data_IF_142882283210
#
_entry.id   IF_142882283210
#
_cell.length_a   1.000
_cell.length_b   1.000
_cell.length_c   1.000
_cell.angle_alpha   90.00
_cell.angle_beta   90.00
_cell.angle_gamma   90.00
#
_symmetry.space_group_name_H-M   'P 1'
#
loop_
_entity.id
_entity.type
_entity.pdbx_description
1 polymer ?
#
# COMPACT_ATOMS: atom_id res chain seq x y z
N UNK A 1 -6.96 -17.37 5.07
CA UNK A 1 -6.42 -16.52 6.42
C UNK A 1 -4.89 -16.18 5.50
N UNK A 2 -4.62 -16.78 4.35
CA UNK A 2 -3.57 -16.54 3.42
C UNK A 2 -3.85 -15.28 3.28
N UNK A 3 -4.60 -14.68 2.72
CA UNK A 3 -4.34 -13.40 2.18
C UNK A 3 -4.37 -12.12 2.71
N UNK A 4 -4.48 -11.86 3.84
CA UNK A 4 -4.72 -10.98 4.68
C UNK A 4 -3.15 -10.96 5.06
N UNK A 5 -2.56 -11.84 5.33
CA UNK A 5 -0.79 -11.64 6.33
C UNK A 5 -0.19 -11.41 5.13
N UNK A 6 -0.46 -12.10 3.67
CA UNK A 6 0.45 -11.55 2.34
C UNK A 6 0.20 -9.86 2.24
N UNK A 7 -1.05 -9.58 2.11
CA UNK A 7 -1.17 -8.33 2.38
C UNK A 7 -0.82 -7.50 3.13
N UNK A 8 -0.55 -7.93 4.33
CA UNK A 8 0.14 -7.16 5.49
C UNK A 8 1.79 -6.95 4.81
N UNK A 9 2.47 -8.12 4.70
CA UNK A 9 3.79 -8.36 4.65
C UNK A 9 4.03 -7.63 3.22
N UNK A 10 3.29 -7.53 2.09
CA UNK A 10 3.65 -6.49 1.74
C UNK A 10 3.58 -4.88 1.39
N UNK A 11 2.60 -4.68 2.33
CA UNK A 11 2.32 -3.55 2.43
C UNK A 11 3.81 -2.88 3.75
N UNK A 12 4.04 -3.88 4.48
CA UNK A 12 5.08 -3.44 5.70
C UNK A 12 6.67 -3.41 4.51
N UNK A 13 6.67 -4.10 3.55
CA UNK A 13 7.87 -4.40 2.79
C UNK A 13 8.37 -2.82 1.97
N UNK A 14 6.69 -2.23 1.33
CA UNK A 14 6.56 -1.30 0.87
C UNK A 14 6.80 -0.18 1.22
N UNK A 15 5.90 -0.13 2.57
CA UNK A 15 6.58 1.24 3.71
C UNK A 15 8.64 1.36 4.28
N UNK A 16 8.88 0.41 4.04
CA UNK A 16 9.95 0.52 4.21
C UNK A 16 11.02 0.59 2.80
N UNK A 17 10.47 -0.07 2.07
CA UNK A 17 11.23 0.82 0.64
C UNK A 17 10.78 2.59 0.46
N UNK A 18 9.68 2.59 0.93
CA UNK A 18 9.58 4.59 1.02
C UNK A 18 10.35 5.14 1.67
N UNK A 19 10.55 4.36 2.92
CA UNK A 19 11.53 4.88 3.97
C UNK A 19 13.59 5.00 3.01
N UNK A 20 13.47 4.04 2.53
CA UNK A 20 14.81 3.72 1.85
C UNK A 20 14.49 4.79 1.10
N UNK A 21 13.57 5.17 0.36
CA UNK A 21 13.49 5.94 -0.69
C UNK A 21 13.88 7.20 -0.40
N UNK A 22 13.02 7.36 0.84
CA UNK A 22 13.44 8.95 1.70
C UNK A 22 14.91 9.42 2.11
N UNK A 23 15.73 8.41 2.41
CA UNK A 23 16.73 7.89 2.69
C UNK A 23 17.66 8.38 1.83
N UNK A 24 17.57 7.91 0.72
CA UNK A 24 18.22 7.87 -1.06
C UNK A 24 18.60 9.47 -1.50
N UNK A 25 17.01 9.91 -1.35
CA UNK A 25 16.80 11.39 -1.04
C UNK A 25 18.00 12.30 -0.27
N UNK A 26 17.78 11.75 0.73
CA UNK A 26 18.51 12.97 2.06
C UNK A 26 20.06 12.39 2.01
N UNK A 27 20.74 11.79 0.97
CA UNK A 27 21.82 11.57 0.58
C UNK A 27 22.22 11.66 -0.71
N UNK A 28 21.35 12.33 -1.63
CA UNK A 28 21.59 12.49 -2.77
C UNK A 28 22.48 12.79 -3.16
N UNK A 29 24.04 12.61 -4.13
CA UNK A 29 24.76 13.35 -4.83
C UNK A 29 24.34 13.39 -6.16
N UNK A 30 23.51 13.38 -6.51
CA UNK A 30 22.77 13.48 -8.22
C UNK A 30 21.83 13.63 -8.29
N UNK A 31 21.19 13.88 -9.38
CA UNK A 31 19.59 14.36 -10.01
C UNK A 31 18.93 13.13 -9.96
N UNK A 32 19.74 11.89 -10.46
CA UNK A 32 19.20 11.01 -10.89
C UNK A 32 18.70 9.96 -9.48
N UNK A 33 19.35 9.68 -8.67
CA UNK A 33 19.24 9.30 -7.48
C UNK A 33 18.31 9.95 -6.94
N UNK A 34 18.34 11.63 -6.69
CA UNK A 34 16.89 12.06 -6.14
C UNK A 34 15.44 12.02 -6.57
N UNK A 35 15.65 11.91 -7.92
CA UNK A 35 14.34 11.18 -8.53
C UNK A 35 13.68 10.36 -8.41
N UNK A 36 14.45 9.64 -8.29
CA UNK A 36 14.79 7.88 -7.90
C UNK A 36 14.09 7.61 -6.31
N UNK A 37 14.65 8.45 -5.40
CA UNK A 37 13.95 8.31 -4.03
C UNK A 37 12.82 8.88 -3.99
N UNK A 38 12.69 10.26 -4.72
CA UNK A 38 11.14 10.56 -4.38
C UNK A 38 10.00 9.89 -5.08
N UNK A 39 10.42 9.20 -6.31
CA UNK A 39 9.72 8.24 -6.86
C UNK A 39 9.33 6.95 -6.38
N UNK A 40 10.52 6.69 -5.74
CA UNK A 40 10.08 5.10 -4.92
C UNK A 40 8.62 5.56 -3.54
N UNK A 41 9.34 6.32 -2.70
CA UNK A 41 8.71 7.17 -1.49
C UNK A 41 7.34 7.21 -2.32
N UNK A 42 6.92 8.29 -3.59
CA UNK A 42 6.02 8.66 -3.58
C UNK A 42 5.44 7.05 -4.37
N UNK A 43 5.97 6.03 -4.94
CA UNK A 43 4.90 4.95 -5.40
C UNK A 43 4.78 3.74 -4.13
N UNK A 44 5.51 3.95 -3.12
CA UNK A 44 5.06 2.92 -1.95
C UNK A 44 3.82 3.42 -1.07
N UNK A 45 3.90 5.30 -0.61
CA UNK A 45 2.53 6.07 0.03
C UNK A 45 0.92 5.32 -1.27
N UNK A 46 1.57 5.95 -2.27
CA UNK A 46 0.59 5.35 -3.54
C UNK A 46 0.04 3.81 -3.17
N UNK A 47 0.71 2.81 -3.48
CA UNK A 47 0.31 1.51 -3.07
C UNK A 47 -0.27 1.08 -1.53
N UNK A 48 -0.06 1.90 -0.56
CA UNK A 48 -0.13 1.21 0.36
C UNK A 48 -1.40 1.83 1.08
N UNK A 49 -2.09 3.36 0.12
CA UNK A 49 -3.20 3.39 0.15
C UNK A 49 -4.39 2.27 -0.64
N UNK A 50 -3.68 2.27 -1.85
CA UNK A 50 -4.42 1.41 -2.52
C UNK A 50 -4.94 0.35 -1.67
N UNK A 51 -3.71 -0.57 -1.35
CA UNK A 51 -4.17 -1.68 -0.21
C UNK A 51 -4.81 -1.51 0.77
N UNK A 52 -4.51 -0.71 1.78
CA UNK A 52 -5.77 -0.05 2.23
C UNK A 52 -7.37 0.07 1.70
N UNK A 53 -7.35 0.89 0.67
CA UNK A 53 -8.31 0.86 0.17
C UNK A 53 -9.42 -0.18 -0.21
N UNK A 54 -8.49 -1.23 -1.06
CA UNK A 54 -8.90 -2.23 -1.50
C UNK A 54 -9.31 -3.62 -0.08
N UNK A 55 -8.86 -3.05 1.15
CA UNK A 55 -9.58 -3.87 2.44
C UNK A 55 -10.78 -3.70 2.59
N UNK A 56 -11.04 -2.43 2.47
CA UNK A 56 -12.08 -1.82 2.72
C UNK A 56 -13.44 -1.71 2.19
N UNK A 57 -13.09 -1.64 0.56
CA UNK A 57 -13.52 -2.39 -0.28
C UNK A 57 -14.25 -4.02 -0.37
N UNK A 58 -13.37 -4.49 0.02
CA UNK A 58 -13.76 -6.01 0.34
C UNK A 58 -14.30 -6.44 1.43
N UNK A 59 -14.23 -5.44 2.72
CA UNK A 59 -15.26 -5.96 3.46
C UNK A 59 -16.79 -5.04 3.36
N UNK A 60 -16.54 -3.70 2.88
CA UNK A 60 -18.01 -3.17 2.02
C UNK A 60 -18.80 -4.35 1.20
N UNK A 61 -18.41 -4.76 0.60
CA UNK A 61 -18.52 -5.71 -0.01
C UNK A 61 -19.36 -7.15 -0.06
N UNK A 62 -18.80 -7.78 1.06
CA UNK A 62 -19.10 -8.73 2.19
C UNK A 62 -20.64 -8.34 3.07
N UNK A 63 -20.23 -7.53 3.40
CA UNK A 63 -21.24 -6.69 4.38
C UNK A 63 -22.72 -6.63 3.77
N UNK A 64 -22.53 -6.24 2.11
CA UNK A 64 -23.62 -5.64 1.54
C UNK A 64 -24.35 -7.33 1.11
N UNK A 65 -23.49 -8.44 0.52
CA UNK A 65 -23.74 -9.78 0.59
C UNK A 65 -24.51 -10.09 1.86
N UNK A 66 -24.04 -10.06 2.43
CA UNK A 66 -25.04 -10.64 4.24
C UNK A 66 -26.35 -9.96 4.08
N UNK A 67 -26.34 -8.39 3.64
CA UNK A 67 -27.91 -7.83 3.88
C UNK A 67 -28.67 -8.47 2.53
N UNK A 68 -28.04 -8.52 1.68
CA UNK A 68 -29.31 -9.10 0.40
C UNK A 68 -29.48 -10.78 0.52
N UNK A 69 -28.79 -11.73 1.66
CA UNK A 69 -29.25 -12.84 1.88
C UNK A 69 -30.46 -12.34 3.30
N UNK A 70 -30.48 -11.38 3.42
CA UNK A 70 -31.81 -11.21 5.14
C UNK A 70 -32.76 -10.97 4.13
N UNK A 71 -33.35 -10.73 2.95
CA UNK A 71 -34.77 -9.73 2.53
C UNK A 71 -35.32 -11.25 1.67
N UNK A 72 -34.75 -12.30 1.35
CA UNK A 72 -35.24 -13.71 1.17
C UNK A 72 -35.90 -14.44 2.29
#
# INVERSE_FOLDING_TARGET
MENNVSDLVVGLMMAVFGLVGLFLVAGAADAEMYIFGIALSGFAILFDLGLIKRYHDRRDEARAAARGNTHV
#
